data_IF_892587409334
#
_entry.id   IF_892587409334
#
_cell.length_a   1.000
_cell.length_b   1.000
_cell.length_c   1.000
_cell.angle_alpha   90.00
_cell.angle_beta   90.00
_cell.angle_gamma   90.00
#
_symmetry.space_group_name_H-M   'P 1'
#
loop_
_entity.id
_entity.type
_entity.pdbx_description
1 polymer ?
#
# COMPACT_ATOMS: atom_id res chain seq x y z
N UNK A 1 6.08 -80.00 -16.85
CA UNK A 1 5.72 -79.28 -18.16
C UNK A 1 3.77 -79.11 -17.76
N UNK A 2 4.04 -77.86 -17.20
CA UNK A 2 3.81 -76.59 -17.67
C UNK A 2 3.26 -75.52 -16.45
N UNK A 3 3.63 -74.49 -15.94
CA UNK A 3 2.86 -73.65 -14.83
C UNK A 3 3.42 -72.42 -14.83
N UNK A 4 3.04 -71.66 -16.06
CA UNK A 4 3.56 -70.09 -15.73
C UNK A 4 2.91 -69.59 -16.68
N UNK A 5 1.51 -69.17 -16.19
CA UNK A 5 0.56 -67.88 -17.11
C UNK A 5 -0.19 -66.98 -16.17
N UNK A 6 0.38 -67.50 -14.94
CA UNK A 6 -0.57 -66.49 -13.39
C UNK A 6 0.04 -65.44 -13.05
N UNK A 7 1.00 -65.13 -13.61
CA UNK A 7 1.82 -63.63 -12.79
C UNK A 7 2.10 -62.70 -13.80
N UNK A 8 1.76 -62.34 -15.30
CA UNK A 8 2.10 -61.24 -15.39
C UNK A 8 0.74 -60.14 -15.14
N UNK A 9 -0.35 -60.71 -15.09
CA UNK A 9 -1.42 -59.49 -15.20
C UNK A 9 -1.07 -58.91 -13.62
N UNK A 10 -1.13 -59.86 -12.11
CA UNK A 10 -0.80 -59.02 -11.49
C UNK A 10 -0.03 -58.47 -10.80
N UNK A 11 1.54 -58.28 -11.58
CA UNK A 11 2.43 -57.15 -11.65
C UNK A 11 2.58 -56.29 -12.47
N UNK A 12 1.65 -56.12 -14.29
CA UNK A 12 1.10 -54.93 -14.59
C UNK A 12 -0.35 -54.10 -13.78
N UNK A 13 -1.21 -54.93 -13.30
CA UNK A 13 -2.00 -54.18 -12.23
C UNK A 13 -1.41 -53.59 -10.97
N UNK A 14 -0.55 -54.10 -10.59
CA UNK A 14 0.53 -53.30 -9.14
C UNK A 14 0.95 -52.02 -9.31
N UNK A 15 1.69 -52.18 -11.06
CA UNK A 15 2.26 -51.39 -12.00
C UNK A 15 1.29 -49.95 -11.87
N UNK A 16 0.30 -50.19 -12.46
CA UNK A 16 -0.69 -49.50 -13.03
C UNK A 16 -1.43 -48.54 -11.67
N UNK A 17 -1.81 -49.46 -10.36
CA UNK A 17 -2.19 -49.33 -9.62
C UNK A 17 -1.56 -47.94 -8.63
N UNK A 18 0.25 -48.14 -8.95
CA UNK A 18 1.59 -47.08 -8.55
C UNK A 18 1.39 -46.31 -9.18
N UNK A 19 1.02 -46.21 -10.75
CA UNK A 19 1.35 -45.34 -11.54
C UNK A 19 -0.08 -44.15 -10.60
N UNK A 20 -1.16 -45.00 -10.73
CA UNK A 20 -2.47 -43.81 -10.63
C UNK A 20 -2.22 -43.30 -8.98
N UNK A 21 -1.82 -44.27 -8.14
CA UNK A 21 -1.32 -43.27 -6.76
C UNK A 21 -0.17 -42.38 -6.67
N UNK A 22 0.74 -42.72 -7.82
CA UNK A 22 1.32 -41.60 -7.65
C UNK A 22 0.83 -40.42 -8.69
N UNK A 23 -0.14 -40.14 -10.09
CA UNK A 23 -0.41 -39.36 -10.50
C UNK A 23 -1.17 -38.48 -9.33
N UNK A 24 -2.38 -39.12 -8.43
CA UNK A 24 -3.31 -38.73 -7.66
C UNK A 24 -1.91 -37.61 -6.23
N UNK A 25 -1.06 -38.73 -6.30
CA UNK A 25 -0.48 -37.76 -5.15
C UNK A 25 0.19 -36.70 -5.31
N UNK A 26 0.64 -36.46 -6.88
CA UNK A 26 1.19 -35.12 -7.43
C UNK A 26 0.38 -34.25 -7.71
N UNK A 27 -1.01 -34.67 -8.23
CA UNK A 27 -2.08 -33.40 -7.97
C UNK A 27 -2.70 -33.48 -6.69
N UNK A 28 -2.89 -33.82 -6.14
CA UNK A 28 -2.74 -32.65 -4.51
C UNK A 28 -1.79 -32.38 -3.86
N UNK A 29 -0.47 -32.76 -4.40
CA UNK A 29 0.81 -31.87 -4.28
C UNK A 29 1.08 -30.91 -5.08
N UNK A 30 0.56 -30.87 -6.22
CA UNK A 30 0.44 -29.67 -7.48
C UNK A 30 -0.43 -28.51 -6.68
N UNK A 31 -1.96 -29.11 -6.49
CA UNK A 31 -2.73 -28.39 -5.79
C UNK A 31 -2.27 -27.29 -4.37
N UNK A 32 -1.82 -28.49 -3.41
CA UNK A 32 -1.33 -27.36 -2.18
C UNK A 32 -0.44 -26.84 -2.39
N UNK A 33 0.62 -26.85 -3.39
CA UNK A 33 1.80 -25.77 -3.71
C UNK A 33 1.43 -25.25 -4.87
N UNK A 34 0.14 -25.34 -5.47
CA UNK A 34 -0.52 -23.86 -6.13
C UNK A 34 -1.34 -22.93 -4.93
N UNK A 35 -2.05 -23.32 -4.41
CA UNK A 35 -3.03 -23.22 -2.84
C UNK A 35 -2.06 -21.76 -2.13
N UNK A 36 -0.48 -22.56 -2.11
CA UNK A 36 0.44 -21.74 -1.04
C UNK A 36 1.29 -20.72 -2.00
N UNK A 37 1.09 -20.71 -3.25
CA UNK A 37 2.03 -19.97 -4.07
C UNK A 37 0.81 -18.28 -4.41
N UNK A 38 -0.36 -19.03 -4.46
CA UNK A 38 -1.21 -18.05 -4.73
C UNK A 38 -1.80 -17.04 -3.11
N UNK A 39 -1.65 -17.67 -2.25
CA UNK A 39 -1.92 -16.97 -1.06
C UNK A 39 -0.67 -16.17 -1.05
N UNK A 40 0.88 -16.50 -1.23
CA UNK A 40 1.69 -15.49 -0.91
C UNK A 40 2.20 -14.80 -1.96
N UNK A 41 1.58 -15.10 -3.21
CA UNK A 41 1.41 -13.86 -4.19
C UNK A 41 0.29 -13.05 -3.65
N UNK A 42 -0.51 -13.29 -3.13
CA UNK A 42 -1.51 -12.12 -2.52
C UNK A 42 -1.07 -11.03 -1.95
N UNK A 43 -0.25 -11.81 -0.64
CA UNK A 43 0.42 -11.12 0.61
C UNK A 43 1.56 -10.24 0.10
N UNK A 44 2.13 -10.70 -1.21
CA UNK A 44 3.24 -9.88 -1.61
C UNK A 44 2.24 -8.44 -2.47
N UNK A 45 1.09 -8.99 -3.27
CA UNK A 45 0.75 -7.79 -4.29
C UNK A 45 -0.23 -6.69 -3.30
N UNK A 46 -0.59 -7.01 -2.15
CA UNK A 46 -1.12 -6.33 -0.81
C UNK A 46 -0.68 -5.55 -0.58
N UNK A 47 1.09 -5.55 -0.20
CA UNK A 47 2.03 -5.50 0.61
C UNK A 47 2.84 -4.01 -0.58
N UNK A 48 3.01 -4.40 -1.88
CA UNK A 48 3.13 -3.50 -3.04
C UNK A 48 2.10 -2.25 -3.12
N UNK A 49 0.36 -2.94 -3.19
CA UNK A 49 -0.73 -2.00 -3.02
C UNK A 49 -0.35 -0.55 -2.20
N UNK A 50 0.21 -0.99 -1.10
CA UNK A 50 0.24 -0.28 0.41
C UNK A 50 1.35 0.42 -0.37
N UNK A 51 2.21 0.44 -0.31
CA UNK A 51 3.42 1.34 -1.17
C UNK A 51 3.19 2.15 -2.02
N UNK A 52 2.59 1.59 -3.22
CA UNK A 52 2.40 1.97 -4.49
C UNK A 52 0.94 2.37 -5.12
N UNK A 53 0.45 3.28 -5.40
CA UNK A 53 -0.55 3.18 -6.48
C UNK A 53 -0.49 1.73 -7.26
N UNK A 54 -2.22 1.62 -7.61
CA UNK A 54 -2.28 0.35 -7.86
C UNK A 54 -1.97 0.20 -9.75
N UNK A 55 -2.44 1.39 -10.26
CA UNK A 55 -1.68 1.48 -11.77
C UNK A 55 0.00 1.06 -11.66
N UNK A 56 0.66 1.72 -10.78
CA UNK A 56 2.10 1.68 -10.91
C UNK A 56 2.81 0.57 -10.15
N UNK A 57 2.07 -0.47 -9.35
CA UNK A 57 2.15 -1.53 -8.85
C UNK A 57 2.00 -2.90 -9.97
N UNK A 58 0.98 -2.50 -10.87
CA UNK A 58 0.59 -3.81 -11.58
C UNK A 58 1.34 -3.56 -12.67
N UNK A 59 1.89 -2.43 -12.86
CA UNK A 59 2.81 -2.32 -14.00
C UNK A 59 3.94 -2.95 -14.11
N UNK A 60 4.79 -2.56 -12.51
CA UNK A 60 5.94 -3.26 -12.11
C UNK A 60 5.70 -4.99 -11.89
N UNK A 61 4.92 -5.02 -11.22
CA UNK A 61 4.77 -6.73 -11.35
C UNK A 61 4.73 -7.33 -12.67
N UNK A 62 4.53 -6.71 -13.97
CA UNK A 62 4.24 -7.06 -15.26
C UNK A 62 5.81 -6.48 -15.65
N UNK A 63 6.72 -6.43 -15.09
CA UNK A 63 7.70 -6.33 -15.56
C UNK A 63 7.75 -4.99 -16.32
N UNK A 64 7.34 -3.85 -16.58
CA UNK A 64 6.78 -2.90 -17.03
C UNK A 64 7.41 -1.98 -16.57
N UNK A 65 7.89 -0.86 -17.59
CA UNK A 65 8.46 0.32 -17.00
C UNK A 65 7.34 1.39 -16.96
N UNK A 66 7.37 2.03 -16.20
CA UNK A 66 6.54 3.03 -15.54
C UNK A 66 6.81 4.50 -15.89
N UNK A 67 6.40 5.13 -17.80
CA UNK A 67 7.11 5.88 -18.02
C UNK A 67 6.52 7.54 -17.27
N UNK A 68 7.22 8.38 -17.00
CA UNK A 68 7.15 9.44 -16.55
C UNK A 68 5.42 9.95 -17.15
N UNK A 69 4.45 10.58 -16.95
CA UNK A 69 3.25 11.42 -17.48
C UNK A 69 3.21 12.96 -16.67
N UNK A 70 2.50 13.54 -17.62
CA UNK A 70 2.29 14.99 -17.00
C UNK A 70 0.94 15.07 -16.93
N UNK A 71 0.60 15.14 -15.49
CA UNK A 71 -1.09 15.71 -15.52
C UNK A 71 -1.45 17.20 -15.37
N UNK A 72 -2.19 17.39 -16.00
CA UNK A 72 -2.77 18.83 -16.14
C UNK A 72 -3.64 19.24 -14.67
N UNK A 73 -4.44 18.47 -14.51
CA UNK A 73 -5.39 19.03 -13.37
C UNK A 73 -5.17 18.00 -12.09
N UNK A 74 -4.07 18.42 -11.44
CA UNK A 74 -4.01 18.13 -9.84
C UNK A 74 -4.15 19.52 -8.87
N UNK A 75 -4.22 18.99 -7.77
CA UNK A 75 -4.71 19.37 -6.77
C UNK A 75 -3.53 18.90 -5.14
N UNK A 76 -2.28 20.00 -5.13
CA UNK A 76 -1.39 18.95 -4.20
C UNK A 76 -1.67 20.00 -2.80
N UNK A 77 -1.93 19.18 -1.83
CA UNK A 77 -2.17 19.66 -0.19
C UNK A 77 -0.16 19.45 0.28
N UNK A 78 0.05 20.57 0.95
CA UNK A 78 0.89 20.28 2.22
C UNK A 78 0.74 20.99 3.42
N UNK A 79 1.21 19.86 4.53
CA UNK A 79 0.66 20.68 5.78
C UNK A 79 2.10 20.15 7.14
N UNK A 80 2.51 21.23 7.63
CA UNK A 80 3.61 21.22 8.22
C UNK A 80 2.59 21.48 10.05
N UNK A 81 3.04 20.60 10.93
CA UNK A 81 3.09 20.93 12.52
C UNK A 81 4.01 22.72 12.90
N UNK A 82 2.77 23.56 13.72
CA UNK A 82 3.54 24.83 13.46
C UNK A 82 4.05 25.00 14.87
N UNK A 83 4.93 25.10 14.90
CA UNK A 83 6.34 24.92 16.51
C UNK A 83 6.76 23.44 16.34
N UNK A 84 6.57 22.56 15.64
CA UNK A 84 7.26 20.93 15.96
C UNK A 84 8.36 21.38 16.27
N UNK A 85 9.79 22.02 15.46
CA UNK A 85 11.15 21.85 15.54
C UNK A 85 11.33 22.38 17.32
N UNK A 86 10.19 22.87 18.02
CA UNK A 86 10.41 23.87 19.59
C UNK A 86 10.33 22.34 20.53
N UNK A 87 8.41 21.34 20.06
CA UNK A 87 7.96 20.66 20.65
C UNK A 87 9.10 19.52 20.75
N UNK A 88 9.99 19.16 19.53
CA UNK A 88 10.40 17.80 19.20
C UNK A 88 11.86 17.95 20.38
N UNK A 89 12.28 19.45 20.62
CA UNK A 89 12.93 19.89 21.41
C UNK A 89 13.31 19.34 22.96
N UNK A 90 11.96 19.52 23.29
CA UNK A 90 11.70 19.76 24.45
C UNK A 90 10.91 18.15 24.92
N UNK A 91 11.23 17.55 24.00
CA UNK A 91 10.10 16.10 23.92
C UNK A 91 11.42 15.16 23.80
N UNK A 92 11.63 13.42 24.42
CA UNK A 92 12.19 13.02 23.88
C UNK A 92 11.68 12.18 23.16
N UNK A 93 12.90 11.20 22.18
CA UNK A 93 12.44 10.54 20.78
C UNK A 93 11.13 10.39 20.34
N UNK A 94 10.86 9.22 21.45
CA UNK A 94 10.00 8.46 21.78
C UNK A 94 8.84 8.57 21.95
N UNK A 95 8.63 10.12 22.75
CA UNK A 95 7.48 10.38 22.84
C UNK A 95 7.20 11.30 21.53
N UNK A 96 8.26 11.88 20.53
CA UNK A 96 7.91 12.67 19.31
C UNK A 96 7.13 11.31 18.01
N UNK A 97 7.79 10.10 18.82
CA UNK A 97 7.37 8.64 17.54
C UNK A 97 6.02 9.03 18.00
N UNK A 98 5.28 8.44 19.05
CA UNK A 98 4.40 8.27 19.67
C UNK A 98 3.38 8.88 19.01
N UNK A 99 3.30 10.83 19.43
CA UNK A 99 2.37 11.64 18.95
C UNK A 99 3.10 11.62 17.09
N UNK A 100 3.85 11.32 16.42
CA UNK A 100 3.53 11.64 14.73
C UNK A 100 2.57 9.97 14.50
N UNK A 101 2.60 8.95 15.27
CA UNK A 101 1.99 8.26 14.89
C UNK A 101 0.26 8.44 15.17
N UNK A 102 0.10 8.58 16.51
CA UNK A 102 -0.90 8.82 16.98
C UNK A 102 -1.92 10.13 16.02
N UNK A 103 -0.86 10.76 15.34
CA UNK A 103 -1.40 12.28 14.65
C UNK A 103 -1.47 11.45 12.84
N UNK A 104 -0.87 10.80 12.51
CA UNK A 104 -1.03 10.41 11.29
C UNK A 104 -1.68 9.16 11.16
N UNK A 105 -2.12 8.23 12.39
CA UNK A 105 -3.43 7.28 12.21
C UNK A 105 -4.38 8.24 11.74
N UNK A 106 -4.94 9.11 12.60
CA UNK A 106 -6.16 9.70 12.58
C UNK A 106 -6.04 10.21 11.24
N UNK A 107 -5.35 10.96 10.95
CA UNK A 107 -5.03 11.40 9.46
C UNK A 107 -5.15 10.50 8.25
N UNK A 108 -4.94 9.85 8.29
CA UNK A 108 -4.93 8.54 7.08
C UNK A 108 -6.30 8.15 7.24
N UNK A 109 -6.78 7.68 8.22
CA UNK A 109 -8.28 7.80 8.70
C UNK A 109 -9.08 8.54 7.92
N UNK A 110 -8.92 9.72 8.24
CA UNK A 110 -9.32 11.16 7.60
C UNK A 110 -9.60 11.12 5.60
N UNK A 111 -8.00 10.67 5.41
CA UNK A 111 -7.61 10.98 3.93
C UNK A 111 -8.72 9.41 3.16
N UNK A 112 -8.59 8.67 3.72
CA UNK A 112 -9.36 6.95 3.04
C UNK A 112 -10.51 7.76 2.66
N UNK A 113 -11.43 8.48 3.21
CA UNK A 113 -12.53 8.72 2.59
C UNK A 113 -12.48 9.99 1.65
N UNK A 114 -11.59 10.26 0.98
CA UNK A 114 -11.73 11.54 0.22
C UNK A 114 -10.71 10.57 -1.25
N UNK A 115 -11.23 10.98 -2.29
CA UNK A 115 -10.61 10.80 -3.38
C UNK A 115 -9.07 11.78 -4.12
N UNK A 116 -7.81 10.97 -3.09
CA UNK A 116 -6.62 11.72 -2.65
C UNK A 116 -5.76 10.29 -2.93
N UNK A 117 -4.47 10.68 -3.16
CA UNK A 117 -3.16 9.83 -3.02
C UNK A 117 -2.48 10.49 -1.86
N UNK A 118 -2.15 9.50 -0.89
CA UNK A 118 -1.00 9.81 -0.39
C UNK A 118 0.89 9.47 -0.57
N UNK A 119 1.20 10.75 -1.21
CA UNK A 119 2.85 10.56 -1.71
C UNK A 119 3.42 9.73 -0.46
N UNK A 120 4.34 10.78 0.03
CA UNK A 120 5.27 10.46 1.23
C UNK A 120 6.03 11.84 1.90
N UNK A 121 6.00 11.22 3.23
CA UNK A 121 5.99 12.13 4.74
C UNK A 121 7.57 12.71 4.32
N UNK A 122 8.19 13.63 4.68
CA UNK A 122 9.03 14.54 4.97
C UNK A 122 9.30 15.27 6.79
N UNK A 123 9.76 14.39 7.70
CA UNK A 123 9.57 14.97 8.79
C UNK A 123 8.11 14.97 9.63
N UNK A 124 7.77 16.32 9.90
CA UNK A 124 6.33 16.80 10.34
C UNK A 124 5.65 16.94 9.19
N UNK A 125 5.95 16.65 7.83
CA UNK A 125 5.24 17.44 6.70
C UNK A 125 4.28 16.47 6.20
N UNK A 126 2.94 16.51 6.04
CA UNK A 126 2.18 15.72 5.49
C UNK A 126 1.79 15.89 4.00
N UNK A 127 1.99 15.08 3.21
CA UNK A 127 1.87 15.66 1.38
C UNK A 127 1.05 14.93 0.88
N UNK A 128 -0.10 15.10 0.35
CA UNK A 128 -1.03 14.41 -0.70
C UNK A 128 -1.75 15.04 -1.77
N UNK A 129 -2.13 14.19 -2.93
CA UNK A 129 -2.33 14.96 -4.25
C UNK A 129 -3.95 14.26 -4.46
N UNK A 130 -4.40 15.11 -5.58
CA UNK A 130 -5.44 14.56 -6.18
C UNK A 130 -5.74 14.99 -7.22
N UNK A 131 -6.28 14.43 -8.57
CA UNK A 131 -5.95 13.86 -9.51
C UNK A 131 -4.98 13.57 -10.09
N UNK A 132 -4.11 12.85 -9.53
CA UNK A 132 -2.96 11.84 -9.01
C UNK A 132 -3.05 10.51 -8.39
N UNK A 133 -2.95 9.30 -9.11
CA UNK A 133 -2.56 8.88 -10.15
C UNK A 133 -3.76 8.79 -11.42
N UNK A 134 -4.77 8.38 -10.72
CA UNK A 134 -6.31 8.47 -11.49
C UNK A 134 -6.66 10.07 -11.45
N UNK A 135 -7.11 10.58 -12.56
CA UNK A 135 -7.25 11.86 -13.26
C UNK A 135 -8.83 12.13 -13.24
N UNK A 136 -9.17 12.90 -12.35
CA UNK A 136 -10.69 12.94 -11.46
C UNK A 136 -11.19 14.47 -12.28
N UNK A 137 -11.02 14.88 -13.43
CA UNK A 137 -11.06 15.75 -13.97
C UNK A 137 -11.39 17.38 -12.73
N UNK A 138 -12.05 18.37 -13.12
CA UNK A 138 -12.39 18.96 -11.85
C UNK A 138 -12.28 19.08 -10.13
N UNK A 139 -12.52 17.59 -10.18
CA UNK A 139 -12.27 17.12 -8.66
C UNK A 139 -11.60 17.34 -7.79
N UNK A 140 -10.45 17.46 -8.44
CA UNK A 140 -9.06 17.54 -6.94
C UNK A 140 -9.26 17.98 -6.62
N UNK A 141 -9.66 19.67 -6.49
CA UNK A 141 -9.72 20.59 -5.85
C UNK A 141 -10.62 20.42 -4.57
N UNK A 142 -11.92 19.91 -5.08
CA UNK A 142 -12.75 20.06 -4.38
C UNK A 142 -12.47 18.97 -3.20
N UNK A 143 -12.04 17.95 -3.64
CA UNK A 143 -11.54 16.45 -2.67
C UNK A 143 -10.36 17.27 -1.81
N UNK A 144 -9.17 18.16 -2.25
CA UNK A 144 -8.31 18.27 -1.22
C UNK A 144 -9.12 20.05 -0.28
N UNK A 145 -9.69 20.58 -0.87
CA UNK A 145 -10.55 21.74 0.14
C UNK A 145 -11.17 20.97 1.30
N UNK A 146 -12.19 19.84 1.06
CA UNK A 146 -12.88 19.27 1.60
C UNK A 146 -11.92 18.58 3.42
N UNK A 147 -10.71 17.77 2.41
CA UNK A 147 -10.17 16.52 3.19
C UNK A 147 -9.15 17.99 3.82
N UNK A 148 -8.81 18.98 3.74
CA UNK A 148 -7.95 20.31 4.23
C UNK A 148 -8.51 20.32 5.80
N UNK A 149 -9.95 20.36 5.70
CA UNK A 149 -10.93 21.64 6.46
C UNK A 149 -11.30 20.46 7.72
N UNK A 150 -11.10 18.56 6.43
CA UNK A 150 -11.84 17.92 7.88
C UNK A 150 -10.41 17.14 8.45
N UNK A 151 -8.93 17.64 8.32
CA UNK A 151 -8.12 17.44 8.93
C UNK A 151 -7.51 18.31 10.02
N UNK A 152 -8.24 19.41 9.84
CA UNK A 152 -7.76 20.93 10.13
C UNK A 152 -9.33 20.23 11.81
N UNK A 153 -10.32 19.88 11.52
CA UNK A 153 -11.34 19.43 12.55
C UNK A 153 -10.30 18.43 13.36
N UNK A 154 -9.94 17.23 13.30
CA UNK A 154 -9.02 16.29 13.46
C UNK A 154 -8.61 16.74 14.43
N UNK A 155 -7.59 17.76 14.08
CA UNK A 155 -6.63 18.31 14.73
C UNK A 155 -6.82 18.99 15.93
N UNK A 156 -8.29 19.40 16.49
CA UNK A 156 -8.64 19.29 17.76
C UNK A 156 -8.96 18.70 18.43
N UNK A 157 -9.39 17.50 18.39
CA UNK A 157 -9.57 16.44 18.86
C UNK A 157 -8.48 15.68 19.45
N UNK A 158 -7.58 15.60 18.62
CA UNK A 158 -5.80 15.09 19.03
C UNK A 158 -5.40 15.45 20.17
N UNK A 159 -5.00 14.94 21.57
CA UNK A 159 -4.17 15.53 22.20
C UNK A 159 -2.37 14.96 22.56
N UNK A 160 -1.23 15.46 23.08
CA UNK A 160 -0.85 15.54 22.98
C UNK A 160 -0.21 14.69 24.26
N UNK A 161 0.06 13.14 24.26
CA UNK A 161 0.21 12.32 25.61
C UNK A 161 0.80 13.26 26.16
N UNK A 162 2.15 13.31 26.18
CA UNK A 162 2.97 13.71 27.41
C UNK A 162 2.95 15.56 27.80
N UNK A 163 2.02 16.19 26.52
CA UNK A 163 1.85 17.71 26.95
C UNK A 163 0.32 17.84 26.44
N UNK A 164 -0.78 17.47 27.40
CA UNK A 164 -2.11 17.55 27.54
C UNK A 164 -2.41 19.00 27.57
N UNK A 165 -1.97 19.81 27.59
CA UNK A 165 -2.73 21.10 27.66
C UNK A 165 -2.51 21.94 25.84
N UNK A 166 -1.08 21.07 25.65
CA UNK A 166 -0.84 21.87 24.29
C UNK A 166 -1.60 21.29 23.27
N UNK A 167 -2.29 22.57 22.23
CA UNK A 167 -2.98 22.16 21.24
C UNK A 167 -2.08 22.12 20.06
N UNK A 168 -2.35 21.16 19.35
CA UNK A 168 -1.41 20.84 17.90
C UNK A 168 -2.58 22.23 16.94
N UNK A 169 -1.32 22.61 16.42
CA UNK A 169 -1.64 23.72 14.95
C UNK A 169 -1.22 22.73 13.74
N UNK A 170 -1.93 23.36 12.50
CA UNK A 170 -1.45 22.65 11.41
C UNK A 170 -1.57 23.81 10.84
N UNK A 171 -0.61 23.75 9.97
CA UNK A 171 -1.11 24.66 8.61
C UNK A 171 -0.52 24.21 7.57
N UNK A 172 -1.61 24.75 6.43
CA UNK A 172 -1.90 23.96 4.99
C UNK A 172 -1.99 25.12 4.22
N UNK A 173 -1.15 24.42 2.95
CA UNK A 173 -0.76 25.03 1.82
C UNK A 173 -1.21 24.00 0.78
N UNK A 174 -1.79 24.60 -0.13
CA UNK A 174 -3.00 24.31 -1.14
C UNK A 174 -2.63 24.69 -2.54
N UNK A 175 -2.03 23.83 -3.65
CA UNK A 175 -1.53 24.63 -4.91
C UNK A 175 -2.27 23.41 -6.13
N UNK A 176 -2.71 24.27 -6.97
CA UNK A 176 -3.36 23.68 -8.34
C UNK A 176 -2.79 24.05 -9.31
N UNK A 177 -2.05 22.80 -10.29
CA UNK A 177 -1.07 23.00 -11.50
C UNK A 177 -1.18 21.83 -12.01
N UNK A 178 -0.02 21.98 -13.39
CA UNK A 178 -0.39 20.64 -13.83
C UNK A 178 1.59 20.38 -13.18
N UNK A 179 1.40 18.82 -13.35
CA UNK A 179 2.38 18.17 -12.55
C UNK A 179 3.44 16.81 -13.53
N UNK A 180 4.50 16.79 -13.21
CA UNK A 180 5.10 15.57 -13.95
C UNK A 180 5.25 14.61 -12.82
N UNK A 181 4.78 13.10 -13.32
CA UNK A 181 5.22 12.12 -12.23
C UNK A 181 5.20 11.11 -13.40
N UNK A 182 6.76 10.00 -11.99
CA UNK A 182 7.07 9.15 -12.88
C UNK A 182 7.72 8.56 -11.81
N UNK A 183 8.09 7.16 -11.82
CA UNK A 183 8.89 6.02 -11.04
C UNK A 183 10.53 6.53 -10.84
N UNK A 184 11.01 7.10 -9.88
CA UNK A 184 13.10 7.18 -10.01
C UNK A 184 13.58 5.97 -9.24
N UNK A 185 14.72 6.18 -9.63
CA UNK A 185 15.09 4.89 -8.91
C UNK A 185 14.63 3.27 -9.36
N UNK A 186 15.16 2.23 -9.98
CA UNK A 186 14.94 1.07 -10.36
C UNK A 186 16.21 0.56 -9.06
N UNK A 187 15.39 0.03 -8.49
CA UNK A 187 16.21 -0.82 -7.39
C UNK A 187 16.02 -2.61 -8.52
N UNK A 188 16.77 -3.17 -9.45
CA UNK A 188 16.93 -3.84 -10.37
C UNK A 188 17.41 -5.23 -9.33
#
# INVERSE_FOLDING_TARGET
KLNREGDKGNILDNLLSRMEQYANNLEALVSDRTQDYLEEKRKAEDLLYSMLPRMVASQLIKGQSVNAETYEQVTIYFSDICGFTALSADSTAMEVVDLLNDLYTAFDTVVSRFDVYKVETIGDAYMVVSGLPNRNGNLHAREIARMSLALLKETFTIKVRHRPNYQLKLRIGIHSGSVCAGVVGLKM
#
